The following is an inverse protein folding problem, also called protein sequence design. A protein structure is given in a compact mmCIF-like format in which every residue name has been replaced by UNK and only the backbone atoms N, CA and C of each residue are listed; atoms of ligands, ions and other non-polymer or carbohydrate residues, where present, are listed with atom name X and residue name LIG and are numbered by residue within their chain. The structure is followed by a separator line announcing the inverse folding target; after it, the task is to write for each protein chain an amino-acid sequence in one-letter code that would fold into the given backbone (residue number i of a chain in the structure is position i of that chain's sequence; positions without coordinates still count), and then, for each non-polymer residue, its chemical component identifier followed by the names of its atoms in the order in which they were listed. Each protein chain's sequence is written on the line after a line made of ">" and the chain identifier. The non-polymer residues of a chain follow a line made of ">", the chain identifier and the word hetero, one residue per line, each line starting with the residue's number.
data_IF_032279723306
#
_entry.id   IF_032279723306
#
_cell.length_a   1.000
_cell.length_b   1.000
_cell.length_c   1.000
_cell.angle_alpha   90.00
_cell.angle_beta   90.00
_cell.angle_gamma   90.00
#
_symmetry.space_group_name_H-M   'P 1'
#
loop_
_entity.id
_entity.type
_entity.pdbx_description
1 polymer ?
#
# COMPACT_ATOMS: atom_id res chain seq x y z
N UNK A 1 16.85 14.10 10.75
CA UNK A 1 16.32 12.83 10.91
C UNK A 1 15.92 12.37 10.35
N UNK A 2 16.05 10.67 10.17
CA UNK A 2 15.94 9.76 8.48
C UNK A 2 14.74 9.77 7.89
N UNK A 3 14.61 10.45 7.08
CA UNK A 3 13.15 10.31 6.24
C UNK A 3 12.76 8.89 6.07
N UNK A 4 11.36 8.72 6.15
CA UNK A 4 10.46 7.50 5.59
C UNK A 4 10.54 7.42 4.31
N UNK A 5 11.02 8.07 3.22
CA UNK A 5 10.25 7.75 2.34
C UNK A 5 11.19 8.99 1.68
N UNK A 6 12.47 8.75 0.71
CA UNK A 6 13.11 9.68 -0.06
C UNK A 6 12.95 10.16 -1.70
N UNK A 7 12.39 10.83 -2.39
CA UNK A 7 12.34 10.18 -4.15
C UNK A 7 12.73 11.64 -4.68
N UNK A 8 13.93 11.50 -5.77
CA UNK A 8 14.87 11.67 -6.52
C UNK A 8 14.66 11.93 -7.93
N UNK A 9 14.07 12.97 -8.53
CA UNK A 9 13.56 13.21 -10.26
C UNK A 9 13.30 11.28 -10.63
N UNK A 10 12.05 11.14 -9.97
CA UNK A 10 11.23 9.64 -10.30
C UNK A 10 10.53 10.17 -11.35
N UNK A 11 10.36 8.71 -12.17
CA UNK A 11 9.89 9.02 -13.75
C UNK A 11 9.60 7.98 -13.51
N UNK A 12 8.41 7.95 -14.41
CA UNK A 12 7.81 6.84 -14.95
C UNK A 12 6.81 6.73 -16.30
N UNK A 13 6.94 5.92 -16.76
CA UNK A 13 5.92 5.87 -18.35
C UNK A 13 5.38 4.78 -18.74
N UNK A 14 4.68 4.86 -19.37
CA UNK A 14 3.63 3.69 -20.10
C UNK A 14 3.45 3.85 -21.69
N UNK A 15 3.94 3.20 -22.06
CA UNK A 15 4.33 3.47 -23.64
C UNK A 15 4.67 5.17 -24.09
N UNK A 16 3.34 5.99 -24.69
CA UNK A 16 3.66 7.79 -24.87
C UNK A 16 3.42 8.01 -23.81
N UNK A 17 2.69 7.68 -22.76
CA UNK A 17 2.48 8.41 -22.22
C UNK A 17 2.74 8.63 -20.55
N UNK A 18 3.60 9.89 -20.23
CA UNK A 18 4.40 10.07 -18.58
C UNK A 18 3.35 10.25 -17.87
N UNK A 19 3.57 9.05 -17.03
CA UNK A 19 2.70 9.03 -15.44
C UNK A 19 3.25 9.93 -14.38
N UNK A 20 5.09 9.53 -14.41
CA UNK A 20 5.31 10.65 -13.62
C UNK A 20 6.31 11.20 -14.09
N UNK A 21 6.86 12.54 -13.92
CA UNK A 21 7.89 13.62 -14.89
C UNK A 21 8.56 14.21 -13.62
N UNK A 22 10.06 13.52 -13.20
CA UNK A 22 10.47 14.15 -12.50
C UNK A 22 10.55 14.57 -11.31
N UNK A 23 9.03 13.65 -10.58
CA UNK A 23 9.21 13.98 -9.28
C UNK A 23 9.98 13.67 -8.06
N UNK A 24 9.76 14.32 -7.05
CA UNK A 24 11.25 14.75 -6.00
C UNK A 24 10.16 15.58 -4.51
N UNK A 25 10.31 14.89 -3.70
CA UNK A 25 9.83 14.69 -2.33
C UNK A 25 10.39 13.98 -1.57
N UNK A 26 10.36 14.44 -0.05
CA UNK A 26 10.27 13.65 1.31
C UNK A 26 9.37 13.73 1.88
N UNK A 27 8.71 12.67 2.58
CA UNK A 27 8.27 12.25 3.86
C UNK A 27 9.43 12.15 5.20
N UNK A 28 8.71 12.69 6.42
CA UNK A 28 9.28 12.26 7.40
C UNK A 28 8.86 11.18 8.08
N UNK A 29 9.54 10.43 8.73
CA UNK A 29 9.17 9.51 9.88
C UNK A 29 7.86 10.27 10.78
N UNK A 30 6.95 9.15 11.03
CA UNK A 30 5.90 9.40 11.61
C UNK A 30 4.32 10.24 10.76
N UNK A 31 4.70 11.07 9.76
CA UNK A 31 4.33 11.89 9.32
C UNK A 31 3.35 11.29 8.64
N UNK A 32 2.27 12.17 8.88
CA UNK A 32 0.53 11.61 7.80
C UNK A 32 0.62 12.47 6.60
N UNK A 33 1.37 11.76 5.48
CA UNK A 33 1.61 12.62 4.05
C UNK A 33 0.63 12.13 3.13
N UNK A 34 -0.46 13.34 2.56
CA UNK A 34 -1.24 12.76 1.61
C UNK A 34 -1.03 13.61 -0.02
N UNK A 35 -1.12 12.93 -0.64
CA UNK A 35 -1.17 13.21 -2.04
C UNK A 35 -2.44 13.54 -2.94
N UNK A 36 -2.94 14.92 -3.29
CA UNK A 36 -4.05 15.50 -3.76
C UNK A 36 -3.36 15.85 -5.08
N UNK A 37 -4.91 15.65 -6.13
CA UNK A 37 -4.87 16.18 -7.77
C UNK A 37 -5.48 14.94 -8.30
N UNK A 38 -5.66 15.66 -9.34
CA UNK A 38 -7.40 15.11 -10.48
C UNK A 38 -6.83 13.93 -10.74
N UNK A 39 -7.58 12.80 -11.36
CA UNK A 39 -7.54 11.49 -11.65
C UNK A 39 -6.53 11.80 -12.82
N UNK A 40 -5.72 10.43 -13.04
CA UNK A 40 -4.69 10.79 -13.97
C UNK A 40 -3.57 11.50 -13.44
N UNK A 41 -3.49 11.90 -12.21
CA UNK A 41 -2.05 12.69 -11.97
C UNK A 41 -1.00 11.85 -11.35
N UNK A 42 -1.09 10.83 -11.61
CA UNK A 42 0.04 9.64 -11.23
C UNK A 42 -0.06 9.54 -9.95
N UNK A 43 -0.84 9.71 -9.10
CA UNK A 43 -0.95 9.57 -7.28
C UNK A 43 -0.93 8.27 -7.62
N UNK A 44 -1.70 7.17 -8.24
CA UNK A 44 -1.65 5.61 -7.78
C UNK A 44 0.14 4.99 -8.52
N UNK A 45 0.58 5.80 -9.34
CA UNK A 45 1.55 4.97 -9.84
C UNK A 45 2.77 5.62 -9.12
N UNK A 46 2.84 6.36 -8.47
CA UNK A 46 3.72 6.99 -7.20
C UNK A 46 3.43 6.01 -6.37
N UNK A 47 2.15 5.37 -5.88
CA UNK A 47 1.86 4.96 -4.38
C UNK A 47 2.67 2.53 -4.66
N UNK A 48 2.10 2.58 -6.49
CA UNK A 48 2.63 1.38 -6.80
C UNK A 48 4.10 1.02 -7.11
N UNK A 49 5.29 2.69 -7.54
CA UNK A 49 6.65 2.60 -7.30
C UNK A 49 6.92 2.15 -5.63
N UNK A 50 6.35 2.79 -4.55
CA UNK A 50 6.77 2.82 -3.69
C UNK A 50 6.71 1.48 -2.79
N UNK A 51 5.67 0.88 -3.43
CA UNK A 51 4.98 -0.36 -2.98
C UNK A 51 6.07 -1.73 -3.61
N UNK A 52 6.94 -1.27 -4.35
CA UNK A 52 7.74 -1.89 -5.56
C UNK A 52 6.77 -2.92 -6.45
N UNK A 53 5.53 -2.78 -6.54
CA UNK A 53 4.76 -3.18 -7.25
C UNK A 53 4.90 -3.21 -8.94
N UNK A 54 5.51 -1.47 -9.44
CA UNK A 54 6.44 -1.26 -10.51
C UNK A 54 7.57 -0.53 -10.08
N UNK A 55 8.52 -1.03 -11.61
CA UNK A 55 9.94 -0.72 -11.51
C UNK A 55 9.69 0.69 -11.86
N UNK A 56 10.41 2.40 -11.72
CA UNK A 56 10.51 3.63 -12.65
C UNK A 56 11.70 3.18 -13.46
N UNK A 57 11.34 4.09 -14.29
CA UNK A 57 12.28 4.22 -15.92
C UNK A 57 13.02 5.17 -15.34
N UNK A 58 13.19 6.08 -14.30
CA UNK A 58 14.15 7.03 -13.99
C UNK A 58 14.02 7.52 -12.72
N UNK A 59 15.24 8.03 -12.28
CA UNK A 59 15.16 8.49 -10.72
C UNK A 59 15.53 7.85 -9.97
N UNK A 60 15.40 8.17 -9.00
CA UNK A 60 15.43 7.05 -7.36
C UNK A 60 14.51 7.33 -6.60
N UNK A 61 14.33 6.33 -5.49
CA UNK A 61 13.84 6.25 -4.63
C UNK A 61 13.98 5.19 -3.08
N UNK A 62 13.66 5.30 -2.30
CA UNK A 62 14.11 4.65 -1.01
C UNK A 62 12.79 4.89 0.05
N UNK A 63 12.76 3.82 0.65
CA UNK A 63 11.47 3.72 1.62
C UNK A 63 12.46 2.62 2.77
N UNK A 64 12.19 3.95 3.70
CA UNK A 64 12.68 3.21 5.06
C UNK A 64 13.91 3.51 4.77
N UNK A 65 14.64 4.00 4.28
CA UNK A 65 16.46 3.89 3.72
C UNK A 65 16.76 2.73 2.64
N UNK A 66 15.36 2.09 2.27
CA UNK A 66 16.02 0.89 1.40
C UNK A 66 15.57 1.38 0.29
N UNK A 67 16.46 1.07 -1.11
CA UNK A 67 16.62 1.31 -2.43
C UNK A 67 14.98 0.72 -2.83
N UNK A 68 14.02 1.19 -3.92
CA UNK A 68 12.88 0.64 -4.21
C UNK A 68 13.40 -0.67 -5.43
N UNK A 69 14.40 -0.28 -6.20
CA UNK A 69 14.71 -1.58 -7.12
C UNK A 69 15.50 -2.46 -6.40
N UNK A 70 16.43 -2.16 -5.87
CA UNK A 70 17.68 -3.24 -5.31
C UNK A 70 17.14 -4.17 -3.95
N UNK A 71 15.88 -3.40 -2.87
CA UNK A 71 16.21 -3.76 -1.50
C UNK A 71 14.27 -4.24 -1.53
N UNK A 72 13.91 -4.70 -3.10
CA UNK A 72 12.14 -4.55 -3.25
C UNK A 72 11.51 -5.63 -2.34
N UNK A 73 12.42 -6.87 -1.75
CA UNK A 73 12.00 -7.86 -1.02
C UNK A 73 11.80 -7.34 -0.19
N UNK A 74 12.79 -6.67 0.76
CA UNK A 74 12.77 -6.13 2.29
C UNK A 74 11.54 -5.17 2.38
N UNK A 75 11.53 -4.01 1.62
CA UNK A 75 10.58 -3.05 1.60
C UNK A 75 9.11 -3.78 1.26
N UNK A 76 8.76 -4.78 0.44
CA UNK A 76 7.55 -5.71 0.92
C UNK A 76 7.54 -6.27 2.26
N UNK A 77 8.39 -6.46 3.00
CA UNK A 77 8.03 -7.38 4.13
C UNK A 77 7.59 -6.05 5.19
N UNK A 78 8.05 -5.20 5.07
CA UNK A 78 7.65 -3.65 6.09
C UNK A 78 6.58 -2.60 5.35
N UNK A 79 6.18 -3.16 4.20
CA UNK A 79 4.95 -2.00 4.12
C UNK A 79 3.84 -2.47 3.84
N UNK A 80 2.47 -1.90 3.79
CA UNK A 80 1.31 -2.14 3.58
C UNK A 80 0.72 -1.43 2.44
N UNK A 81 0.43 -1.92 1.42
CA UNK A 81 -0.62 -1.33 0.43
C UNK A 81 -1.97 -1.36 0.35
N UNK A 82 -3.03 -0.66 0.50
CA UNK A 82 -4.26 -0.88 0.41
C UNK A 82 -4.75 0.06 -1.19
N UNK A 83 -4.85 -1.19 -2.09
CA UNK A 83 -5.08 -0.64 -3.44
C UNK A 83 -6.41 0.57 -3.26
N UNK A 84 -6.58 1.38 -3.86
CA UNK A 84 -7.80 2.28 -4.62
C UNK A 84 -8.90 1.31 -4.99
N UNK A 85 -8.92 0.29 -5.36
CA UNK A 85 -9.63 -0.74 -5.92
C UNK A 85 -10.04 -1.84 -4.73
N UNK A 86 -11.40 -2.25 -4.75
CA UNK A 86 -12.07 -3.74 -3.64
C UNK A 86 -10.90 -4.88 -4.27
N UNK A 87 -9.95 -5.23 -3.43
CA UNK A 87 -8.85 -6.31 -3.08
C UNK A 87 -8.97 -7.52 -2.10
N UNK A 88 -10.52 -7.63 -2.05
CA UNK A 88 -10.55 -8.76 -1.10
C UNK A 88 -10.73 -10.04 -1.73
N UNK A 89 -10.94 -10.79 -1.69
CA UNK A 89 -12.22 -12.29 -1.84
C UNK A 89 -13.28 -12.24 -2.26
N UNK A 90 -14.12 -11.32 -3.01
CA UNK A 90 -15.16 -11.04 -3.02
C UNK A 90 -16.62 -12.16 -2.50
N UNK A 91 -15.60 -13.42 -2.94
CA UNK A 91 -16.63 -14.96 -2.65
C UNK A 91 -16.07 -15.07 -1.30
N UNK A 92 -14.79 -15.34 -0.93
CA UNK A 92 -14.75 -15.09 0.79
C UNK A 92 -15.60 -14.49 1.60
N UNK A 93 -15.73 -14.53 2.95
CA UNK A 93 -16.15 -14.26 4.49
C UNK A 93 -15.18 -13.14 4.43
N UNK A 94 -15.57 -12.45 5.50
CA UNK A 94 -14.37 -11.36 6.06
C UNK A 94 -13.51 -12.15 6.72
N UNK A 95 -13.79 -13.20 7.75
CA UNK A 95 -13.18 -14.04 8.17
C UNK A 95 -12.11 -14.76 7.65
N UNK A 96 -12.23 -15.60 6.32
CA UNK A 96 -12.08 -16.39 5.42
C UNK A 96 -11.10 -15.73 4.72
N UNK A 97 -11.27 -14.16 4.63
CA UNK A 97 -9.97 -13.39 3.82
C UNK A 97 -9.07 -12.91 4.61
N UNK A 98 -9.25 -12.89 6.13
CA UNK A 98 -8.45 -12.40 7.43
C UNK A 98 -7.32 -13.97 7.36
N UNK A 99 -8.10 -15.44 7.55
CA UNK A 99 -7.56 -16.31 7.72
C UNK A 99 -6.41 -16.48 6.37
N UNK A 100 -6.58 -16.32 4.97
CA UNK A 100 -6.08 -16.80 3.60
C UNK A 100 -4.60 -15.51 3.87
N UNK A 101 -4.88 -14.30 4.14
CA UNK A 101 -4.04 -13.73 4.20
C UNK A 101 -3.24 -13.51 5.07
N UNK A 102 -3.45 -14.04 6.63
CA UNK A 102 -2.57 -14.27 7.79
C UNK A 102 -1.58 -15.49 7.50
N UNK A 103 -2.20 -16.84 6.78
CA UNK A 103 -1.38 -17.69 6.49
C UNK A 103 -0.47 -17.43 5.04
N UNK A 104 -1.07 -16.88 4.45
CA UNK A 104 0.05 -16.30 3.17
C UNK A 104 1.13 -15.04 3.71
N UNK A 105 0.91 -14.59 4.78
CA UNK A 105 1.90 -13.41 5.35
C UNK A 105 2.71 -14.43 6.43
N UNK A 106 2.13 -15.41 6.99
CA UNK A 106 3.24 -16.19 7.97
C UNK A 106 2.64 -15.62 9.19
N UNK A 107 1.68 -15.04 9.97
CA UNK A 107 1.19 -14.35 11.02
C UNK A 107 0.18 -14.75 11.82
N UNK A 108 0.27 -14.29 12.52
CA UNK A 108 -1.04 -15.20 13.52
C UNK A 108 -2.17 -13.88 13.93
N UNK A 109 -3.38 -14.06 13.47
CA UNK A 109 -4.37 -12.77 13.44
C UNK A 109 -4.56 -12.37 14.67
N UNK A 110 -4.39 -13.28 16.13
CA UNK A 110 -4.41 -12.75 17.52
C UNK A 110 -2.86 -11.84 18.09
N UNK A 111 -1.70 -12.15 17.31
CA UNK A 111 -0.59 -11.30 17.52
C UNK A 111 -0.97 -9.44 17.68
N UNK A 112 -1.59 -8.87 16.73
CA UNK A 112 -1.32 -7.77 16.25
C UNK A 112 -3.09 -7.41 16.57
N UNK A 113 -3.84 -8.56 16.95
CA UNK A 113 -5.61 -8.21 17.53
C UNK A 113 -5.73 -6.35 18.27
N UNK A 114 -4.76 -6.10 19.10
CA UNK A 114 -4.71 -4.92 19.84
C UNK A 114 -4.80 -3.66 19.16
N UNK A 115 -3.68 -3.52 18.09
CA UNK A 115 -3.39 -2.69 17.29
C UNK A 115 -4.28 -2.61 16.20
N UNK A 116 -5.28 -3.06 15.76
CA UNK A 116 -6.34 -3.16 14.74
C UNK A 116 -7.99 -3.41 15.45
N UNK A 117 -8.02 -3.67 16.43
CA UNK A 117 -9.32 -3.83 17.65
C UNK A 117 -9.95 -2.18 17.06
N UNK A 118 -9.81 -1.48 17.47
CA UNK A 118 -10.17 0.30 17.74
C UNK A 118 -11.30 -0.13 16.13
N UNK A 119 -10.82 -0.45 14.80
CA UNK A 119 -11.12 -0.22 13.53
C UNK A 119 -12.06 -1.78 13.55
N UNK A 120 -11.46 -3.16 13.38
CA UNK A 120 -11.79 -3.93 13.07
C UNK A 120 -13.06 -4.47 13.89
N UNK A 121 -13.68 -4.10 15.51
CA UNK A 121 -14.76 -4.31 16.11
C UNK A 121 -15.90 -3.86 15.52
N UNK A 122 -15.77 -2.43 14.01
CA UNK A 122 -16.78 -2.13 13.53
C UNK A 122 -17.05 -3.23 12.44
N UNK A 123 -16.60 -4.07 12.13
CA UNK A 123 -17.10 -5.15 11.00
C UNK A 123 -16.70 -6.65 11.37
N UNK A 124 -15.92 -6.79 12.63
CA UNK A 124 -16.56 -8.19 13.42
C UNK A 124 -17.51 -9.14 13.53
N UNK A 125 -18.99 -7.85 13.49
CA UNK A 125 -20.06 -8.75 13.61
C UNK A 125 -20.48 -8.87 12.19
N UNK A 126 -20.14 -8.64 11.16
CA UNK A 126 -19.66 -8.70 9.90
C UNK A 126 -18.56 -9.99 9.38
N UNK A 127 -18.08 -10.60 10.37
CA UNK A 127 -16.92 -11.68 10.08
C UNK A 127 -17.72 -12.69 9.16
N UNK A 128 -18.68 -13.09 9.32
CA UNK A 128 -19.70 -14.47 8.22
C UNK A 128 -19.83 -13.64 6.86
N UNK A 129 -20.16 -12.48 6.70
CA UNK A 129 -20.54 -11.75 5.66
C UNK A 129 -19.17 -12.03 4.56
N UNK A 130 -19.80 -12.38 3.25
CA UNK A 130 -19.27 -12.19 2.25
C UNK A 130 -18.41 -10.53 1.67
N UNK A 131 -17.03 -10.48 1.41
CA UNK A 131 -16.49 -9.46 1.00
C UNK A 131 -17.27 -8.75 0.71
N UNK A 132 -17.63 -9.43 -0.79
CA UNK A 132 -18.40 -8.94 -2.18
C UNK A 132 -19.76 -8.36 -1.75
N UNK A 133 -20.12 -8.29 -0.38
CA UNK A 133 -21.59 -7.53 0.19
C UNK A 133 -21.37 -6.41 0.89
N UNK A 134 -19.78 -6.36 1.52
CA UNK A 134 -19.51 -4.94 2.32
C UNK A 134 -19.77 -3.58 1.80
N UNK A 135 -20.30 -2.55 2.28
CA UNK A 135 -20.42 -0.82 1.36
C UNK A 135 -18.81 -0.60 1.52
N UNK A 136 -18.49 0.31 0.45
CA UNK A 136 -17.39 0.62 0.15
C UNK A 136 -16.85 1.55 1.48
N UNK A 137 -17.19 1.76 2.65
CA UNK A 137 -16.83 2.19 3.67
C UNK A 137 -16.23 1.34 5.10
N UNK A 138 -16.49 0.10 4.45
CA UNK A 138 -16.93 -1.45 5.87
C UNK A 138 -15.40 -1.71 4.69
#
# INVERSE_FOLDING_TARGET
>A
MRNAIEIHALTKRYGTLTALDEVSFEVGRGELFGLIGPDGAGKTTLFRLLATLVAPDGGTASVDGLDIVADYKRIRERVGYMPGRFSLYPDLSVGENLAFFAALFGVEIAENYDLIAPIYRQIEPFRARRAGKLSGGM
#
